data_IF_183005875285
#
_entry.id   IF_183005875285
#
_cell.length_a   1.000
_cell.length_b   1.000
_cell.length_c   1.000
_cell.angle_alpha   90.00
_cell.angle_beta   90.00
_cell.angle_gamma   90.00
#
_symmetry.space_group_name_H-M   'P 1'
#
loop_
_entity.id
_entity.type
_entity.pdbx_description
1 polymer ?
#
# COMPACT_ATOMS: atom_id res chain seq x y z
N UNK A 1 -15.36 -19.40 -21.37
CA UNK A 1 -15.49 -18.71 -20.44
C UNK A 1 -14.60 -19.60 -19.57
N UNK A 2 -14.78 -20.27 -19.10
CA UNK A 2 -13.86 -21.05 -18.06
C UNK A 2 -12.17 -20.85 -18.49
N UNK A 3 -11.57 -20.95 -19.69
CA UNK A 3 -10.38 -20.82 -20.15
C UNK A 3 -10.12 -19.13 -19.93
N UNK A 4 -10.76 -18.82 -20.57
CA UNK A 4 -10.08 -17.51 -20.03
C UNK A 4 -9.98 -16.87 -18.62
N UNK A 5 -11.02 -17.20 -17.56
CA UNK A 5 -11.26 -16.38 -16.28
C UNK A 5 -9.78 -17.68 -15.97
N UNK A 6 -9.46 -18.44 -16.17
CA UNK A 6 -8.09 -19.35 -15.65
C UNK A 6 -7.07 -18.95 -16.43
N UNK A 7 -6.95 -18.07 -17.58
CA UNK A 7 -5.69 -17.24 -18.24
C UNK A 7 -5.50 -15.95 -17.56
N UNK A 8 -7.09 -15.11 -16.94
CA UNK A 8 -6.92 -14.10 -16.26
C UNK A 8 -6.46 -14.41 -14.98
N UNK A 9 -6.66 -15.70 -14.42
CA UNK A 9 -6.55 -15.71 -12.81
C UNK A 9 -4.91 -16.00 -12.86
N UNK A 10 -4.20 -16.85 -13.98
CA UNK A 10 -2.97 -17.30 -14.17
C UNK A 10 -2.46 -15.88 -13.86
N UNK A 11 -2.51 -14.97 -14.88
CA UNK A 11 -1.65 -14.06 -15.08
C UNK A 11 -1.89 -12.83 -13.99
N UNK A 12 -2.72 -12.81 -13.24
CA UNK A 12 -2.69 -12.43 -12.08
C UNK A 12 -2.05 -12.63 -10.60
N UNK A 13 -1.76 -14.35 -11.01
CA UNK A 13 -0.88 -14.78 -10.11
C UNK A 13 0.48 -14.74 -10.29
N UNK A 14 0.74 -14.37 -11.26
CA UNK A 14 2.39 -14.19 -11.85
C UNK A 14 2.42 -13.02 -11.87
N UNK A 15 1.64 -11.90 -11.82
CA UNK A 15 1.95 -10.57 -11.26
C UNK A 15 2.10 -10.67 -9.70
N UNK A 16 1.59 -11.05 -8.88
CA UNK A 16 1.21 -10.90 -7.54
C UNK A 16 3.07 -11.60 -6.79
N UNK A 17 3.25 -12.46 -7.56
CA UNK A 17 4.71 -13.41 -7.66
C UNK A 17 5.66 -12.05 -8.12
N UNK A 18 5.89 -11.34 -8.94
CA UNK A 18 6.12 -10.43 -9.21
C UNK A 18 6.45 -9.36 -8.70
N UNK A 19 5.45 -8.82 -7.70
CA UNK A 19 5.37 -8.14 -6.67
C UNK A 19 5.88 -8.22 -5.41
N UNK A 20 5.41 -9.86 -4.88
CA UNK A 20 6.27 -10.65 -4.46
C UNK A 20 8.01 -10.22 -4.02
N UNK A 21 8.47 -10.96 -5.02
CA UNK A 21 9.54 -10.85 -5.33
C UNK A 21 10.76 -9.64 -5.47
N UNK A 22 10.00 -8.36 -6.20
CA UNK A 22 9.97 -7.31 -6.23
C UNK A 22 10.51 -6.36 -4.51
N UNK A 23 9.01 -6.88 -3.83
CA UNK A 23 9.16 -6.52 -2.56
C UNK A 23 10.11 -6.81 -1.74
N UNK A 24 10.96 -8.04 -1.97
CA UNK A 24 11.98 -9.15 -1.53
C UNK A 24 13.14 -8.58 -1.67
N UNK A 25 13.46 -8.05 -3.18
CA UNK A 25 14.85 -7.21 -3.63
C UNK A 25 14.96 -6.15 -3.30
N UNK A 26 13.90 -4.98 -2.58
CA UNK A 26 13.39 -3.72 -2.27
C UNK A 26 14.02 -3.86 -0.82
N UNK A 27 14.16 -5.33 0.06
CA UNK A 27 14.03 -5.38 1.41
C UNK A 27 15.26 -5.41 1.82
N UNK A 28 15.87 -6.18 0.34
CA UNK A 28 17.01 -6.61 0.47
C UNK A 28 18.34 -5.15 0.66
N UNK A 29 17.68 -4.99 -0.69
CA UNK A 29 18.51 -3.42 -0.70
C UNK A 29 18.92 -2.67 0.43
N UNK A 30 17.28 -2.36 0.61
CA UNK A 30 17.42 -1.43 2.42
C UNK A 30 18.00 -1.73 3.11
N UNK A 31 18.20 -3.03 3.22
CA UNK A 31 18.99 -3.74 4.24
C UNK A 31 20.64 -3.71 3.68
N UNK A 32 21.20 -3.25 2.32
CA UNK A 32 22.42 -3.14 2.48
C UNK A 32 22.87 -1.67 2.64
N UNK A 33 22.04 -0.92 2.26
CA UNK A 33 22.05 0.85 2.25
C UNK A 33 22.23 0.86 3.91
N UNK A 34 21.24 0.34 4.88
CA UNK A 34 21.15 0.54 6.45
C UNK A 34 22.60 0.10 6.81
N UNK A 35 23.31 -1.31 5.99
CA UNK A 35 24.23 -1.79 6.68
C UNK A 35 25.24 -1.05 6.37
N UNK A 36 25.61 -0.40 4.69
CA UNK A 36 26.41 0.79 4.45
C UNK A 36 26.06 1.84 5.25
N UNK A 37 25.53 2.83 5.70
CA UNK A 37 25.36 3.55 6.70
C UNK A 37 26.22 3.38 8.17
N UNK A 38 25.57 2.34 8.40
CA UNK A 38 26.00 2.13 10.10
C UNK A 38 27.07 1.62 10.05
N UNK A 39 28.20 0.74 9.14
CA UNK A 39 29.47 0.23 9.17
C UNK A 39 30.40 1.41 9.12
N UNK A 40 30.23 2.76 8.93
CA UNK A 40 31.17 3.71 9.09
C UNK A 40 31.24 4.57 10.33
N UNK A 41 31.34 6.05 10.43
CA UNK A 41 31.49 6.64 11.48
C UNK A 41 29.93 6.68 11.85
N UNK A 42 29.29 7.09 12.82
CA UNK A 42 27.71 7.31 13.15
C UNK A 42 27.65 9.13 13.19
N UNK A 43 27.72 9.39 12.30
CA UNK A 43 27.75 10.78 12.09
C UNK A 43 26.58 11.00 10.93
N UNK A 44 26.12 12.52 10.11
CA UNK A 44 24.81 12.92 9.83
C UNK A 44 24.59 12.30 8.69
N UNK A 45 26.09 11.51 8.00
CA UNK A 45 25.48 10.75 6.78
C UNK A 45 25.11 9.10 7.27
N UNK A 46 25.53 8.89 8.07
CA UNK A 46 25.02 7.46 8.53
C UNK A 46 23.74 7.64 9.18
N UNK A 47 22.95 8.74 9.39
CA UNK A 47 21.51 9.08 9.93
C UNK A 47 20.91 9.22 8.50
N UNK A 48 20.95 10.12 7.48
CA UNK A 48 20.83 10.03 6.07
C UNK A 48 20.29 8.54 5.32
N UNK A 49 21.69 7.49 4.75
CA UNK A 49 21.45 6.45 5.01
C UNK A 49 20.64 5.44 5.12
N UNK A 50 20.83 5.70 6.47
CA UNK A 50 19.43 4.94 7.26
C UNK A 50 18.33 5.66 7.09
N UNK A 51 17.57 6.83 6.52
CA UNK A 51 16.38 7.22 6.14
C UNK A 51 16.23 6.98 5.12
N UNK A 52 17.24 7.00 4.05
CA UNK A 52 17.02 6.43 2.79
C UNK A 52 16.66 4.84 2.28
N UNK A 53 17.22 3.97 3.59
CA UNK A 53 16.59 2.40 3.32
C UNK A 53 15.20 2.71 4.12
N UNK A 54 15.04 3.29 5.04
CA UNK A 54 13.62 3.23 5.67
C UNK A 54 12.31 3.91 4.38
N UNK A 55 13.26 4.54 3.02
CA UNK A 55 11.87 5.12 2.21
C UNK A 55 12.20 3.79 1.46
N UNK A 56 13.14 3.22 1.26
CA UNK A 56 13.55 2.03 0.34
C UNK A 56 12.62 1.18 1.10
N UNK A 57 12.19 0.77 1.89
CA UNK A 57 11.46 -0.46 2.84
C UNK A 57 10.27 0.18 2.67
N UNK A 58 9.71 1.32 2.70
CA UNK A 58 8.20 1.72 2.90
C UNK A 58 8.27 1.31 1.08
N UNK A 59 8.27 1.62 0.20
CA UNK A 59 7.94 0.99 -1.21
C UNK A 59 7.71 -0.27 -1.66
N UNK A 60 8.49 -1.23 -0.40
CA UNK A 60 9.02 -2.57 -0.37
C UNK A 60 7.79 -3.00 0.01
N UNK A 61 7.12 -2.41 1.01
CA UNK A 61 5.86 -3.01 1.66
C UNK A 61 5.10 -2.30 1.05
N UNK A 62 4.73 -1.32 0.09
CA UNK A 62 3.79 -1.01 -0.48
C UNK A 62 3.70 -2.46 -1.57
N UNK A 63 4.74 -2.78 -2.13
CA UNK A 63 4.81 -3.67 -3.38
C UNK A 63 4.14 -4.95 -2.85
N UNK A 64 4.67 -5.58 -1.51
CA UNK A 64 4.11 -6.60 -0.75
C UNK A 64 2.73 -6.63 -0.40
N UNK A 65 2.24 -5.61 -0.34
CA UNK A 65 0.81 -5.34 -0.25
C UNK A 65 -0.44 -5.39 -1.49
N UNK A 66 0.48 -5.11 -2.33
CA UNK A 66 -0.56 -5.00 -3.64
C UNK A 66 -0.29 -6.78 -3.80
N UNK A 67 0.96 -7.70 -3.79
CA UNK A 67 0.93 -8.99 -3.81
C UNK A 67 -0.51 -9.37 -3.41
N UNK A 68 -0.15 -9.47 -1.97
CA UNK A 68 -1.37 -9.59 -0.74
C UNK A 68 -2.68 -9.88 -1.49
N UNK A 69 -2.91 -8.27 -1.93
CA UNK A 69 -3.83 -8.10 -2.44
C UNK A 69 -4.69 -8.81 -3.33
N UNK A 70 -3.47 -9.08 -4.48
CA UNK A 70 -4.03 -9.44 -5.31
C UNK A 70 -4.18 -10.75 -5.65
N UNK A 71 -3.10 -11.51 -4.29
CA UNK A 71 -3.95 -13.09 -4.47
C UNK A 71 -4.93 -13.28 -3.37
N UNK A 72 -5.08 -12.11 -2.66
CA UNK A 72 -6.60 -12.36 -1.57
C UNK A 72 -7.63 -12.02 -2.66
N UNK A 73 -7.70 -11.62 -3.52
CA UNK A 73 -8.87 -10.88 -3.93
C UNK A 73 -9.30 -11.75 -5.71
N UNK A 74 -8.21 -11.82 -6.38
CA UNK A 74 -8.18 -12.57 -7.81
C UNK A 74 -8.19 -13.85 -7.72
N UNK A 75 -7.23 -14.16 -6.78
CA UNK A 75 -6.85 -15.87 -6.87
C UNK A 75 -7.34 -17.14 -5.65
N UNK A 76 -7.76 -16.28 -4.44
CA UNK A 76 -8.48 -17.05 -3.25
C UNK A 76 -10.02 -16.46 -3.29
N UNK A 77 -10.21 -15.54 -3.10
CA UNK A 77 -11.58 -15.39 -3.09
C UNK A 77 -12.60 -15.41 -4.64
N UNK A 78 -11.94 -15.03 -5.93
CA UNK A 78 -12.59 -15.04 -6.80
C UNK A 78 -13.76 -14.68 -6.96
N UNK A 79 -14.21 -13.65 -6.87
CA UNK A 79 -15.59 -12.75 -6.66
C UNK A 79 -15.78 -11.95 -7.44
N UNK A 80 -17.05 -11.66 -7.91
CA UNK A 80 -17.11 -10.29 -8.50
C UNK A 80 -17.26 -9.21 -7.29
N UNK A 81 -16.72 -8.16 -7.09
CA UNK A 81 -16.92 -6.72 -6.44
C UNK A 81 -17.98 -6.57 -6.58
N UNK A 82 -19.16 -6.80 -6.74
CA UNK A 82 -20.35 -6.12 -7.03
C UNK A 82 -21.25 -6.08 -5.57
N UNK A 83 -20.76 -6.16 -4.35
CA UNK A 83 -20.98 -6.11 -3.03
C UNK A 83 -20.33 -4.50 -2.35
N UNK A 84 -20.99 -3.66 -2.42
CA UNK A 84 -20.94 -2.60 -2.24
C UNK A 84 -19.71 -2.63 -0.46
N UNK A 85 -20.06 -3.07 0.54
CA UNK A 85 -19.59 -3.36 1.60
C UNK A 85 -18.27 -4.02 1.52
N UNK A 86 -17.79 -5.01 0.77
CA UNK A 86 -16.49 -5.26 -0.17
C UNK A 86 -15.75 -4.48 -0.35
N UNK A 87 -15.98 -4.01 -1.40
CA UNK A 87 -15.66 -2.76 -2.46
C UNK A 87 -14.86 -1.91 -1.54
N UNK A 88 -15.59 -1.21 -0.46
CA UNK A 88 -15.00 0.05 0.80
C UNK A 88 -14.17 -1.02 1.45
N UNK A 89 -14.34 -2.15 2.43
CA UNK A 89 -13.49 -2.73 3.03
C UNK A 89 -12.42 -3.06 2.93
N UNK A 90 -12.53 -3.45 1.16
CA UNK A 90 -11.07 -3.84 0.37
C UNK A 90 -10.02 -2.11 0.33
N UNK A 91 -11.08 -1.14 -0.42
CA UNK A 91 -10.26 0.00 -0.68
C UNK A 91 -10.17 1.22 0.67
N UNK A 92 -10.78 0.80 1.60
CA UNK A 92 -10.29 1.09 2.96
C UNK A 92 -8.59 0.43 3.05
N UNK A 93 -8.75 -0.72 3.22
CA UNK A 93 -7.69 -1.91 4.09
C UNK A 93 -5.94 -1.17 2.91
N UNK A 94 -6.57 -1.09 1.57
CA UNK A 94 -5.86 -0.07 0.43
C UNK A 94 -5.18 0.74 1.01
N UNK A 95 -5.97 1.76 1.13
CA UNK A 95 -5.83 3.20 1.14
C UNK A 95 -5.07 3.26 2.48
N UNK A 96 -4.87 2.86 3.27
CA UNK A 96 -4.47 3.28 4.19
C UNK A 96 -3.09 3.02 4.25
N UNK A 97 -2.67 1.63 3.43
CA UNK A 97 -0.84 1.37 3.10
C UNK A 97 -0.70 2.15 2.40
N UNK A 98 -1.72 3.19 1.22
CA UNK A 98 -1.00 3.91 0.34
C UNK A 98 -0.69 5.42 1.22
N UNK A 99 -1.49 5.54 1.74
CA UNK A 99 -1.38 6.75 2.49
C UNK A 99 -0.18 6.52 3.70
N UNK A 100 -0.28 5.71 4.63
CA UNK A 100 0.90 5.88 5.32
C UNK A 100 2.15 5.74 4.46
N UNK A 101 2.77 4.47 3.29
CA UNK A 101 3.81 4.78 2.06
C UNK A 101 4.13 6.12 2.26
N UNK A 102 3.03 6.78 1.15
CA UNK A 102 3.15 8.67 0.82
C UNK A 102 3.58 9.15 1.55
N UNK A 103 3.20 9.06 2.67
CA UNK A 103 3.47 9.95 4.31
C UNK A 103 4.80 9.77 4.71
N UNK A 104 5.65 8.25 4.37
CA UNK A 104 7.04 8.05 4.91
C UNK A 104 7.58 8.46 3.98
N UNK A 105 7.14 8.05 2.58
CA UNK A 105 8.29 8.88 1.32
C UNK A 105 8.28 10.07 1.75
N UNK A 106 7.28 11.28 1.67
CA UNK A 106 6.80 12.88 1.79
C UNK A 106 8.34 12.84 3.36
N UNK A 107 8.01 12.41 4.31
CA UNK A 107 8.96 12.45 4.98
C UNK A 107 10.49 12.07 4.68
N UNK A 108 10.98 10.93 4.35
CA UNK A 108 12.22 10.97 3.46
C UNK A 108 12.73 12.19 2.85
N UNK A 109 11.69 12.14 1.47
CA UNK A 109 11.71 13.53 0.82
C UNK A 109 12.26 14.92 1.33
N UNK A 110 11.32 14.88 2.41
CA UNK A 110 11.65 16.37 3.25
C UNK A 110 13.10 16.57 3.84
N UNK A 111 13.75 15.24 4.24
CA UNK A 111 15.05 15.23 5.19
C UNK A 111 15.79 15.30 3.92
N UNK A 112 15.54 14.40 3.04
CA UNK A 112 16.72 14.29 2.27
C UNK A 112 16.94 15.80 1.46
N UNK A 113 15.66 16.84 0.93
CA UNK A 113 15.72 18.05 0.49
C UNK A 113 16.89 19.37 1.63
N UNK A 114 16.85 18.92 3.04
CA UNK A 114 16.98 19.21 3.91
C UNK A 114 18.38 19.69 3.96
N UNK A 115 19.34 18.61 3.59
CA UNK A 115 20.34 18.03 3.49
C UNK A 115 21.22 18.34 2.31
N UNK A 116 20.41 18.30 1.27
CA UNK A 116 21.26 17.84 -0.03
C UNK A 116 20.64 19.10 -1.15
N UNK A 117 19.22 19.66 -1.31
CA UNK A 117 19.05 20.68 -1.63
C UNK A 117 17.78 21.44 -1.31
N UNK A 118 17.51 22.77 -0.88
CA UNK A 118 16.66 23.35 -0.20
C UNK A 118 15.42 23.50 -1.56
N UNK A 119 15.75 23.44 -2.47
CA UNK A 119 14.40 23.61 -3.50
C UNK A 119 13.41 22.21 -3.74
N UNK A 120 14.13 21.39 -3.41
CA UNK A 120 13.23 20.29 -3.12
C UNK A 120 12.16 19.83 -2.27
N UNK A 121 12.49 21.15 -0.98
CA UNK A 121 11.50 21.03 -0.06
C UNK A 121 9.78 21.60 -0.18
N UNK A 122 10.06 21.92 -1.70
CA UNK A 122 8.59 21.95 -2.36
C UNK A 122 8.04 20.75 -3.06
N UNK A 123 9.02 19.91 -3.38
CA UNK A 123 8.76 18.79 -3.89
C UNK A 123 8.00 17.79 -2.45
N UNK A 124 8.85 17.69 -1.42
CA UNK A 124 8.66 17.43 -0.62
C UNK A 124 7.46 17.52 0.35
N UNK A 125 6.92 18.70 0.34
CA UNK A 125 5.87 19.65 0.69
C UNK A 125 4.41 19.49 -0.05
N UNK A 126 4.42 19.37 -1.72
CA UNK A 126 3.35 18.91 -2.30
C UNK A 126 3.13 17.68 -2.43
N UNK A 127 4.28 16.56 -2.20
CA UNK A 127 3.93 15.37 -2.29
C UNK A 127 3.13 14.78 -0.39
N UNK A 128 3.65 15.82 0.85
CA UNK A 128 2.85 15.70 1.48
C UNK A 128 1.26 16.36 1.67
N UNK A 129 0.94 17.23 1.16
CA UNK A 129 -0.16 17.86 0.97
C UNK A 129 -0.67 16.95 0.22
N UNK A 130 0.17 16.76 -1.19
CA UNK A 130 -1.15 15.38 -1.71
C UNK A 130 -1.78 14.44 -1.32
N UNK A 131 -0.75 13.86 -0.03
CA UNK A 131 -1.14 12.86 0.62
C UNK A 131 -1.92 13.01 1.48
N UNK A 132 -2.24 14.33 2.40
CA UNK A 132 -3.46 14.77 3.17
C UNK A 132 -4.62 14.86 2.23
N UNK A 133 -4.36 15.95 0.94
CA UNK A 133 -5.46 15.81 -0.10
C UNK A 133 -6.24 14.37 -0.20
N UNK A 134 -5.23 13.53 -0.32
CA UNK A 134 -5.79 11.74 -1.02
C UNK A 134 -6.41 11.71 0.64
N UNK A 135 -6.04 11.40 1.53
CA UNK A 135 -6.30 11.20 2.77
C UNK A 135 -7.68 11.78 2.93
N UNK A 136 -7.99 13.22 2.80
CA UNK A 136 -9.19 13.73 2.97
C UNK A 136 -10.60 13.54 2.21
N UNK A 137 -10.43 13.33 0.81
CA UNK A 137 -10.87 12.62 -0.52
C UNK A 137 -11.30 11.28 0.16
N UNK A 138 -10.59 10.94 0.78
CA UNK A 138 -10.59 9.26 1.13
C UNK A 138 -12.04 9.71 1.92
N UNK A 139 -11.68 9.93 3.08
CA UNK A 139 -12.89 10.55 4.26
C UNK A 139 -14.39 11.15 3.77
N UNK A 140 -14.36 11.86 2.72
CA UNK A 140 -15.65 11.89 1.59
C UNK A 140 -16.10 10.81 1.04
N UNK A 141 -15.49 10.28 0.43
CA UNK A 141 -15.84 9.02 -0.25
C UNK A 141 -16.29 7.88 1.02
N UNK A 142 -15.87 7.96 1.79
CA UNK A 142 -16.47 7.06 2.80
C UNK A 142 -17.84 7.71 3.45
N UNK A 143 -17.69 8.63 3.61
CA UNK A 143 -18.74 9.86 3.82
C UNK A 143 -20.36 9.46 3.52
N UNK A 144 -20.13 9.55 1.91
CA UNK A 144 -20.96 9.68 0.43
C UNK A 144 -20.94 8.24 0.40
N UNK A 145 -20.35 7.27 0.75
CA UNK A 145 -20.55 5.72 0.54
C UNK A 145 -21.37 4.86 1.85
N UNK A 146 -22.12 6.06 3.00
CA UNK A 146 -22.39 4.74 3.72
C UNK A 146 -23.68 5.38 3.83
N UNK A 147 -24.52 5.79 2.66
CA UNK A 147 -25.82 5.82 2.46
C UNK A 147 -26.24 4.28 1.46
N UNK A 148 -25.31 4.17 0.63
CA UNK A 148 -25.78 3.02 0.26
C UNK A 148 -25.54 1.45 0.74
N UNK A 149 -24.82 1.85 2.23
CA UNK A 149 -25.10 0.11 2.69
C UNK A 149 -26.75 0.39 3.88
N UNK A 150 -27.07 1.49 3.90
CA UNK A 150 -27.94 1.77 4.83
C UNK A 150 -29.29 1.19 4.06
N UNK A 151 -28.74 1.10 2.49
CA UNK A 151 -29.97 0.31 1.23
C UNK A 151 -29.92 -0.87 1.05
N UNK A 152 -28.92 -1.63 1.45
CA UNK A 152 -28.96 -3.15 1.12
C UNK A 152 -28.40 -3.71 2.73
N UNK A 153 -29.46 -3.59 3.72
CA UNK A 153 -29.04 -4.77 5.04
C UNK A 153 -28.90 -6.15 5.17
N UNK A 154 -29.33 -6.82 3.82
CA UNK A 154 -28.46 -8.38 3.70
C UNK A 154 -27.39 -8.87 2.62
N UNK A 155 -27.40 -7.87 2.30
CA UNK A 155 -25.76 -7.75 1.98
C UNK A 155 -24.41 -7.61 2.50
N UNK A 156 -24.69 -6.62 3.76
CA UNK A 156 -23.96 -6.60 4.94
C UNK A 156 -24.11 -8.16 5.89
N UNK A 157 -25.31 -8.48 6.00
CA UNK A 157 -25.72 -9.86 6.99
C UNK A 157 -24.91 -10.75 6.18
N UNK A 158 -24.79 -10.67 5.09
CA UNK A 158 -23.92 -12.01 4.28
C UNK A 158 -22.25 -11.80 4.33
N UNK A 159 -21.99 -10.60 4.31
CA UNK A 159 -20.46 -10.74 4.39
C UNK A 159 -20.12 -10.76 5.46
N UNK A 160 -21.06 -10.21 6.67
CA UNK A 160 -20.26 -10.53 7.80
C UNK A 160 -20.69 -12.42 8.46
N UNK A 161 -21.13 -12.63 7.84
CA UNK A 161 -21.47 -14.63 8.23
C UNK A 161 -19.80 -15.17 6.98
N UNK A 162 -19.68 -14.41 5.90
CA UNK A 162 -18.67 -15.10 5.64
C UNK A 162 -17.32 -14.61 5.92
N UNK A 163 -17.20 -13.95 6.55
CA UNK A 163 -15.31 -13.28 7.74
C UNK A 163 -15.91 -14.29 8.63
N UNK A 164 -16.92 -14.67 9.65
CA UNK A 164 -16.83 -15.60 10.77
C UNK A 164 -16.70 -16.69 10.38
N UNK A 165 -16.50 -17.38 9.12
CA UNK A 165 -16.12 -18.63 8.74
C UNK A 165 -14.19 -18.58 8.24
N UNK A 166 -14.00 -17.69 8.03
CA UNK A 166 -12.51 -17.59 8.38
C UNK A 166 -11.98 -17.69 9.48
N UNK A 167 -12.52 -16.76 10.06
CA UNK A 167 -12.39 -17.12 11.98
C UNK A 167 -12.14 -18.17 12.70
N UNK A 168 -12.47 -19.72 12.30
CA UNK A 168 -12.56 -21.33 12.18
C UNK A 168 -11.70 -21.81 11.85
#
# INVERSE_FOLDING_TARGET
>A
MKVLSRIFSSIHGVIAVLFAAAALVLVFVAARIAWTAVSGALDEGAAQGVIEAIGVLAAAVVALQIAQTITEEEIIRGVDISAPTRARRFLSRFMVVVVVALAIEGLVAAFTAIHEDLAELVYAAALLLSTGALLAAWGVFIHFNREAEELEPEAMRKTKQEDRKLDQ
#
